data_IF_340323363922
#
_entry.id   IF_340323363922
#
_cell.length_a   1.000
_cell.length_b   1.000
_cell.length_c   1.000
_cell.angle_alpha   90.00
_cell.angle_beta   90.00
_cell.angle_gamma   90.00
#
_symmetry.space_group_name_H-M   'P 1'
#
loop_
_entity.id
_entity.type
_entity.pdbx_description
1 polymer ?
#
# COMPACT_ATOMS: atom_id res chain seq x y z
N UNK A 1 15.49 -28.51 -11.07
CA UNK A 1 15.36 -27.19 -10.46
C UNK A 1 17.21 -26.41 -9.82
N UNK A 2 17.31 -27.21 -8.85
CA UNK A 2 18.61 -26.91 -8.13
C UNK A 2 19.68 -26.16 -8.97
N UNK A 3 19.92 -26.66 -10.20
CA UNK A 3 21.09 -27.09 -10.77
C UNK A 3 20.99 -25.51 -11.76
N UNK A 4 19.93 -25.09 -11.81
CA UNK A 4 19.82 -23.59 -12.43
C UNK A 4 19.36 -22.44 -11.96
N UNK A 5 19.50 -22.63 -10.14
CA UNK A 5 19.36 -21.69 -9.35
C UNK A 5 21.23 -21.42 -9.46
N UNK A 6 22.25 -22.27 -9.72
CA UNK A 6 23.70 -21.28 -9.54
C UNK A 6 24.19 -20.77 -10.82
N UNK A 7 23.04 -20.54 -11.84
CA UNK A 7 23.38 -19.84 -12.63
C UNK A 7 22.42 -17.88 -12.56
N UNK A 8 21.78 -18.14 -11.64
CA UNK A 8 20.51 -17.16 -11.47
C UNK A 8 21.80 -15.72 -10.85
N UNK A 9 21.79 -14.63 -10.93
CA UNK A 9 22.50 -13.82 -10.44
C UNK A 9 21.59 -12.19 -9.77
N UNK A 10 20.15 -12.15 -10.15
CA UNK A 10 19.29 -11.74 -9.57
C UNK A 10 18.36 -11.87 -9.35
N UNK A 11 17.28 -11.22 -8.57
CA UNK A 11 16.43 -11.95 -7.38
C UNK A 11 15.48 -10.81 -7.39
N UNK A 12 14.13 -11.09 -7.64
CA UNK A 12 13.12 -10.03 -7.78
C UNK A 12 12.36 -10.40 -6.96
N UNK A 13 12.14 -9.65 -5.66
CA UNK A 13 10.82 -9.64 -4.87
C UNK A 13 9.93 -9.01 -4.85
N UNK A 14 8.34 -9.62 -4.67
CA UNK A 14 7.16 -8.86 -4.61
C UNK A 14 7.07 -8.07 -3.24
N UNK A 15 6.88 -6.91 -2.96
CA UNK A 15 6.40 -6.45 -2.20
C UNK A 15 5.63 -7.40 -0.99
N UNK A 16 4.43 -7.30 -1.40
CA UNK A 16 3.20 -7.31 -0.75
C UNK A 16 2.84 -8.80 -0.43
N UNK A 17 2.90 -9.20 0.57
CA UNK A 17 2.70 -10.60 1.08
C UNK A 17 4.23 -11.56 1.01
N UNK A 18 5.68 -10.99 0.52
CA UNK A 18 6.68 -11.41 -0.01
C UNK A 18 7.48 -10.91 0.92
N UNK A 19 8.14 -9.54 1.04
CA UNK A 19 8.71 -8.96 2.00
C UNK A 19 8.18 -8.52 2.94
N UNK A 20 6.65 -7.88 2.73
CA UNK A 20 5.69 -7.62 3.84
C UNK A 20 4.63 -8.88 4.34
N UNK A 21 3.92 -8.42 5.09
CA UNK A 21 2.74 -9.58 5.90
C UNK A 21 1.91 -9.61 4.93
N UNK A 22 1.67 -8.85 3.55
CA UNK A 22 0.50 -8.73 2.68
C UNK A 22 -1.07 -8.23 3.70
N UNK A 23 -1.05 -8.09 4.71
CA UNK A 23 -1.35 -7.36 5.49
C UNK A 23 -2.02 -5.88 5.92
N UNK A 24 -2.04 -4.63 5.01
CA UNK A 24 -1.76 -3.63 5.46
C UNK A 24 -2.56 -3.12 7.26
N UNK A 25 -2.26 -2.57 8.02
CA UNK A 25 -2.91 -2.35 9.21
C UNK A 25 -2.90 -0.25 9.04
N UNK A 26 -3.53 0.15 9.81
CA UNK A 26 -3.75 1.71 10.40
C UNK A 26 -2.62 1.66 11.00
N UNK A 27 -1.30 2.40 11.08
CA UNK A 27 -0.21 2.53 12.09
C UNK A 27 -0.42 3.90 12.56
N UNK A 28 -0.66 5.19 11.58
CA UNK A 28 -1.01 6.43 11.90
C UNK A 28 -1.92 7.37 11.81
N UNK A 29 -2.68 8.28 12.71
CA UNK A 29 -3.91 9.12 12.73
C UNK A 29 -3.27 10.69 13.19
N UNK A 30 -3.77 11.18 11.93
CA UNK A 30 -3.26 12.67 12.67
C UNK A 30 -4.75 13.81 11.92
N UNK A 31 -5.55 14.35 13.21
CA UNK A 31 -5.88 14.50 12.87
C UNK A 31 -5.85 16.53 12.16
N UNK A 32 -7.13 16.73 11.60
CA UNK A 32 -6.77 18.73 11.20
C UNK A 32 -6.91 19.38 12.63
N UNK A 33 -6.65 20.34 12.65
CA UNK A 33 -6.93 21.26 13.62
C UNK A 33 -8.43 21.58 14.01
N UNK A 34 -8.47 21.44 15.51
CA UNK A 34 -10.29 21.75 15.71
C UNK A 34 -10.98 19.70 15.22
N UNK A 35 -10.26 18.87 15.28
CA UNK A 35 -11.16 17.89 14.73
C UNK A 35 -10.59 16.60 15.27
N UNK A 36 -11.63 16.22 16.38
CA UNK A 36 -11.55 14.98 17.22
C UNK A 36 -11.32 13.58 16.55
N UNK A 37 -10.79 12.90 17.36
CA UNK A 37 -10.21 11.46 16.66
C UNK A 37 -11.67 10.47 16.11
N UNK A 38 -12.15 10.67 17.11
CA UNK A 38 -13.53 9.93 17.13
C UNK A 38 -14.73 10.66 15.73
N UNK A 39 -14.28 11.97 15.01
CA UNK A 39 -15.09 12.39 14.02
C UNK A 39 -14.75 11.72 12.99
N UNK A 40 -12.95 12.17 13.10
CA UNK A 40 -12.20 11.12 11.93
C UNK A 40 -12.56 10.00 11.51
N UNK A 41 -12.24 9.08 12.73
CA UNK A 41 -12.34 7.54 12.35
C UNK A 41 -13.66 7.28 12.18
N UNK A 42 -14.82 8.17 12.68
CA UNK A 42 -16.12 7.87 12.32
C UNK A 42 -16.30 7.99 11.08
N UNK A 43 -15.95 9.03 10.12
CA UNK A 43 -16.25 9.46 8.54
C UNK A 43 -15.59 8.38 8.32
N UNK A 44 -14.53 8.04 8.25
CA UNK A 44 -13.53 7.03 7.90
C UNK A 44 -13.93 5.48 7.20
N UNK A 45 -14.23 5.02 8.75
CA UNK A 45 -14.88 4.29 9.12
C UNK A 45 -16.48 4.07 8.13
N UNK A 46 -16.98 5.17 8.03
CA UNK A 46 -18.31 4.91 6.98
C UNK A 46 -17.97 5.35 5.82
N UNK A 47 -17.08 5.89 5.22
CA UNK A 47 -16.84 5.97 4.41
C UNK A 47 -16.15 4.35 3.40
N UNK A 48 -15.14 3.97 4.68
CA UNK A 48 -14.77 2.80 3.81
C UNK A 48 -15.26 1.21 3.74
N UNK A 49 -16.69 1.46 4.26
CA UNK A 49 -17.50 0.11 4.81
C UNK A 49 -18.16 -0.67 3.77
N UNK A 50 -18.33 0.14 2.49
CA UNK A 50 -18.19 -0.73 1.26
C UNK A 50 -16.97 -0.67 0.35
N UNK A 51 -16.05 -0.24 0.87
CA UNK A 51 -14.75 -0.39 -0.01
C UNK A 51 -13.86 -2.07 0.00
N UNK A 52 -13.58 -2.60 -1.09
CA UNK A 52 -13.25 -3.89 -0.99
C UNK A 52 -11.44 -3.47 -1.24
N UNK A 53 -10.85 -2.39 -1.37
CA UNK A 53 -9.76 -2.76 -1.54
C UNK A 53 -9.10 -2.55 -0.09
N UNK A 54 -7.53 -2.94 -0.21
CA UNK A 54 -6.91 -3.58 0.87
C UNK A 54 -6.71 -2.72 1.80
N UNK A 55 -6.57 -1.34 1.44
CA UNK A 55 -6.33 0.06 2.59
C UNK A 55 -7.67 -0.42 3.26
N UNK A 56 -8.82 0.01 2.43
CA UNK A 56 -10.02 -0.11 3.11
C UNK A 56 -10.24 -1.21 4.10
N UNK A 57 -9.75 -2.06 4.28
CA UNK A 57 -10.06 -3.35 4.83
C UNK A 57 -9.11 -3.38 6.32
N UNK A 58 -7.92 -2.18 5.81
CA UNK A 58 -7.47 -1.40 7.32
C UNK A 58 -8.22 -0.76 8.20
N UNK A 59 -8.70 0.18 7.78
CA UNK A 59 -9.43 1.17 8.17
C UNK A 59 -10.33 0.32 8.87
N UNK A 60 -11.45 -0.60 8.41
CA UNK A 60 -12.26 -1.16 8.62
C UNK A 60 -11.94 -1.85 9.70
N UNK A 61 -11.15 -2.74 9.99
CA UNK A 61 -10.69 -3.68 10.98
C UNK A 61 -10.18 -2.61 12.49
N UNK A 62 -9.59 -1.66 12.30
CA UNK A 62 -9.06 -0.48 12.92
C UNK A 62 -10.88 -0.22 13.70
N UNK A 63 -11.62 0.44 12.99
CA UNK A 63 -12.72 0.52 13.07
C UNK A 63 -13.08 -0.40 14.14
N UNK A 64 -13.38 -1.58 13.98
CA UNK A 64 -13.62 -2.76 14.79
C UNK A 64 -13.13 -2.64 15.93
N UNK A 65 -12.16 -2.97 16.09
CA UNK A 65 -11.17 -2.90 17.47
C UNK A 65 -11.62 -1.69 18.46
N UNK A 66 -12.12 -0.51 17.76
CA UNK A 66 -12.22 0.55 18.35
C UNK A 66 -13.58 0.91 18.37
N UNK A 67 -14.71 0.25 18.02
CA UNK A 67 -15.95 0.20 18.35
C UNK A 67 -16.69 1.13 17.84
N UNK A 68 -15.61 1.59 16.71
CA UNK A 68 -16.65 3.15 16.05
C UNK A 68 -18.16 2.98 15.56
N UNK A 69 -18.70 3.54 16.19
CA UNK A 69 -20.20 3.46 15.03
C UNK A 69 -20.27 4.15 13.93
N UNK A 70 -20.66 3.01 12.93
CA UNK A 70 -20.78 3.56 11.47
C UNK A 70 -22.43 4.39 11.34
N UNK A 71 -22.21 5.56 10.52
CA UNK A 71 -23.53 6.31 10.43
C UNK A 71 -23.98 5.23 8.54
N UNK A 72 -24.73 6.06 8.21
CA UNK A 72 -25.83 6.18 7.33
C UNK A 72 -24.80 6.50 6.18
N UNK A 73 -24.50 5.82 5.11
CA UNK A 73 -24.49 6.94 3.65
C UNK A 73 -25.09 6.64 2.98
N UNK A 74 -25.07 7.71 1.99
CA UNK A 74 -25.60 7.65 0.40
C UNK A 74 -24.62 7.96 -0.62
N UNK A 75 -25.42 8.45 -1.88
CA UNK A 75 -24.69 8.83 -2.86
C UNK A 75 -22.80 7.69 -2.86
N UNK A 76 -22.77 6.80 -2.83
CA UNK A 76 -21.68 6.08 -2.32
C UNK A 76 -21.21 6.30 -3.72
N UNK A 77 -19.75 6.05 -4.18
CA UNK A 77 -18.76 6.38 -5.48
C UNK A 77 -17.38 6.02 -5.00
N UNK A 78 -16.82 4.67 -5.77
CA UNK A 78 -16.07 4.52 -5.57
C UNK A 78 -14.86 5.42 -6.88
N UNK A 79 -13.63 5.78 -6.80
CA UNK A 79 -13.25 6.89 -8.33
C UNK A 79 -11.98 6.15 -8.20
N UNK A 80 -11.52 5.78 -9.61
CA UNK A 80 -11.02 4.65 -9.80
C UNK A 80 -9.50 5.16 -9.41
N UNK A 81 -8.56 4.59 -8.99
CA UNK A 81 -7.01 5.56 -8.56
C UNK A 81 -6.82 6.71 -7.97
N UNK A 82 -7.97 7.09 -7.25
CA UNK A 82 -8.20 8.52 -6.72
C UNK A 82 -8.63 8.53 -5.44
N UNK A 83 -9.56 7.46 -5.12
CA UNK A 83 -10.27 7.28 -3.49
C UNK A 83 -12.19 6.73 -3.64
N UNK A 84 -12.40 7.44 -2.63
CA UNK A 84 -14.15 7.45 -2.27
C UNK A 84 -14.75 8.78 -2.21
N UNK A 85 -16.11 8.67 -2.66
CA UNK A 85 -16.88 9.62 -1.71
C UNK A 85 -18.12 9.39 -1.58
N UNK A 86 -19.15 9.95 -0.61
CA UNK A 86 -20.51 9.82 -0.44
C UNK A 86 -21.20 10.85 0.30
N UNK A 87 -22.16 11.04 0.59
CA UNK A 87 -23.13 11.74 1.32
C UNK A 87 -23.56 10.91 2.81
N UNK A 88 -23.21 11.69 4.19
CA UNK A 88 -22.84 11.13 5.73
C UNK A 88 -24.07 12.16 6.08
N UNK A 89 -25.19 11.75 6.83
CA UNK A 89 -25.45 13.40 7.40
C UNK A 89 -26.52 14.14 6.43
N UNK A 90 -26.16 14.29 5.40
CA UNK A 90 -26.36 15.61 5.12
C UNK A 90 -25.12 15.92 4.05
N UNK A 91 -24.50 16.12 4.52
CA UNK A 91 -22.96 16.62 4.43
C UNK A 91 -21.69 15.23 2.97
N UNK A 92 -20.97 16.76 1.93
CA UNK A 92 -20.83 15.20 1.63
C UNK A 92 -19.12 15.25 2.09
N UNK A 93 -18.76 13.82 2.09
CA UNK A 93 -17.13 13.25 2.24
C UNK A 93 -17.01 12.92 0.79
N UNK A 94 -15.31 12.94 0.85
CA UNK A 94 -14.26 12.75 0.36
C UNK A 94 -13.19 11.73 1.29
N UNK A 95 -12.63 10.53 0.74
CA UNK A 95 -11.25 10.22 0.80
C UNK A 95 -10.13 9.70 -0.28
N UNK A 96 -9.76 9.65 0.20
CA UNK A 96 -8.02 9.46 -1.16
C UNK A 96 -7.09 10.35 -1.20
N UNK A 97 -6.19 9.44 -2.27
CA UNK A 97 -4.79 10.14 -2.33
C UNK A 97 -4.94 11.46 -2.04
N UNK A 98 -3.71 12.22 -1.78
CA UNK A 98 -3.20 13.82 -2.10
C UNK A 98 -4.55 14.38 -3.23
N UNK A 99 -4.15 13.97 -4.56
CA UNK A 99 -4.20 15.14 -5.48
C UNK A 99 -5.72 14.99 -5.73
N UNK A 100 -6.55 13.57 -5.27
CA UNK A 100 -7.74 13.94 -5.29
C UNK A 100 -8.55 14.87 -4.24
N UNK A 101 -8.07 14.79 -2.87
CA UNK A 101 -8.53 15.57 -1.85
C UNK A 101 -8.28 16.75 -2.44
N UNK A 102 -7.23 17.31 -2.24
CA UNK A 102 -6.26 18.86 -2.49
C UNK A 102 -7.12 18.92 -3.65
N UNK A 103 -8.16 18.29 -4.59
CA UNK A 103 -8.45 19.25 -6.05
C UNK A 103 -9.21 20.91 -5.58
N UNK A 104 -9.68 20.95 -4.09
CA UNK A 104 -9.64 21.93 -3.63
C UNK A 104 -9.35 22.94 -2.86
N UNK A 105 -8.12 22.52 -3.09
CA UNK A 105 -6.69 23.37 -2.16
C UNK A 105 -7.19 23.62 -0.43
N UNK A 106 -7.61 22.40 0.17
CA UNK A 106 -8.00 22.31 0.88
C UNK A 106 -6.66 21.71 2.17
N UNK A 107 -5.75 21.34 1.62
CA UNK A 107 -4.84 20.31 2.71
C UNK A 107 -4.15 21.53 2.44
N UNK A 108 -3.29 21.56 4.06
CA UNK A 108 -2.38 22.99 5.05
C UNK A 108 -1.06 22.16 4.33
N UNK A 109 0.24 23.20 4.52
CA UNK A 109 0.92 22.85 4.50
C UNK A 109 1.68 21.71 5.70
N UNK A 110 1.31 22.08 6.82
CA UNK A 110 1.38 21.00 7.86
C UNK A 110 0.43 19.74 7.50
N UNK A 111 -0.53 19.87 6.75
CA UNK A 111 -1.11 18.58 7.05
C UNK A 111 -0.28 17.64 5.73
N UNK A 112 0.34 18.45 4.27
CA UNK A 112 1.06 18.12 3.35
C UNK A 112 2.62 17.23 4.32
N UNK A 113 3.29 18.21 4.69
CA UNK A 113 4.67 17.60 5.74
C UNK A 113 3.84 16.75 6.29
N UNK A 114 3.44 16.32 7.24
CA UNK A 114 2.84 15.41 8.24
C UNK A 114 2.74 13.97 6.98
N UNK A 115 2.11 14.19 5.61
CA UNK A 115 1.61 13.37 4.87
C UNK A 115 3.08 12.74 4.17
N UNK A 116 4.10 13.88 4.14
CA UNK A 116 5.39 13.77 3.79
C UNK A 116 6.29 12.61 4.41
N UNK A 117 5.92 12.98 5.82
CA UNK A 117 6.61 11.66 7.01
C UNK A 117 6.31 10.70 7.03
N UNK A 118 5.28 10.56 7.11
CA UNK A 118 4.40 9.22 6.50
C UNK A 118 4.80 8.56 5.53
N UNK A 119 4.78 8.93 4.32
CA UNK A 119 5.36 8.08 3.01
C UNK A 119 7.10 7.87 3.42
N UNK A 120 7.79 9.19 3.91
CA UNK A 120 8.98 8.46 4.01
C UNK A 120 9.44 7.62 5.29
N UNK A 121 8.22 6.96 5.17
CA UNK A 121 8.63 5.65 6.64
C UNK A 121 7.38 5.12 5.85
N UNK A 122 7.44 4.85 4.14
CA UNK A 122 7.40 3.49 3.88
C UNK A 122 5.10 3.12 4.32
N UNK A 123 4.62 4.40 4.75
CA UNK A 123 2.94 4.52 5.47
C UNK A 123 2.28 5.08 3.85
N UNK A 124 1.34 4.57 3.75
CA UNK A 124 0.42 5.27 2.46
C UNK A 124 -0.48 6.46 3.19
N UNK A 125 -0.62 7.60 3.24
CA UNK A 125 -1.40 8.30 4.17
C UNK A 125 -2.34 8.82 3.23
N UNK A 126 -3.65 8.57 3.82
CA UNK A 126 -5.03 8.42 3.34
C UNK A 126 -5.72 10.18 3.44
N UNK A 127 -6.20 10.95 3.28
CA UNK A 127 -6.68 12.16 3.24
C UNK A 127 -8.01 12.00 3.69
N UNK A 128 -8.75 12.46 3.89
CA UNK A 128 -10.62 12.91 4.79
C UNK A 128 -10.64 14.10 4.93
N UNK A 129 -11.81 14.36 3.93
CA UNK A 129 -12.48 15.75 4.30
C UNK A 129 -14.02 15.30 3.74
N UNK A 130 -14.83 16.39 4.32
CA UNK A 130 -15.80 16.43 4.42
C UNK A 130 -16.43 18.27 3.59
N UNK A 131 -17.46 18.49 3.57
CA UNK A 131 -17.88 19.63 3.69
C UNK A 131 -19.03 20.35 4.77
N UNK A 132 -18.77 21.54 5.28
CA UNK A 132 -19.46 22.20 5.92
C UNK A 132 -20.87 22.08 5.93
N UNK A 133 -21.89 22.81 6.58
CA UNK A 133 -22.94 23.52 6.32
C UNK A 133 -23.16 24.45 5.26
N UNK A 134 -22.22 25.15 5.05
CA UNK A 134 -22.03 26.29 3.73
C UNK A 134 -21.59 25.70 2.76
N UNK A 135 -21.26 24.18 3.08
CA UNK A 135 -20.99 23.59 1.50
C UNK A 135 -19.52 23.63 0.84
N UNK A 136 -18.69 24.34 2.23
CA UNK A 136 -16.76 24.36 1.85
C UNK A 136 -16.38 23.09 2.81
N UNK A 137 -15.26 22.65 1.96
CA UNK A 137 -14.59 21.68 1.92
C UNK A 137 -13.91 22.17 3.13
N UNK A 138 -13.50 20.81 3.98
CA UNK A 138 -12.64 21.14 5.56
C UNK A 138 -12.07 19.56 5.71
N UNK A 139 -10.67 19.59 5.06
CA UNK A 139 -10.00 18.60 6.18
C UNK A 139 -10.40 17.99 7.66
N UNK A 140 -10.44 16.74 7.47
CA UNK A 140 -10.80 16.07 9.25
C UNK A 140 -9.27 15.31 9.45
N UNK A 141 -8.63 15.05 8.16
CA UNK A 141 -7.09 14.44 8.71
C UNK A 141 -6.88 13.57 7.49
N UNK A 142 -5.36 12.81 8.29
CA UNK A 142 -4.75 11.84 7.58
C UNK A 142 -4.86 10.45 8.38
N UNK A 143 -5.15 9.47 7.96
CA UNK A 143 -4.64 8.14 7.90
C UNK A 143 -3.60 7.67 7.72
N UNK A 144 -2.63 6.92 8.15
CA UNK A 144 -1.76 6.20 7.73
C UNK A 144 -1.38 4.83 7.82
N UNK A 145 -1.92 4.04 6.02
CA UNK A 145 -1.99 2.81 6.32
C UNK A 145 -0.34 1.91 6.04
N UNK A 146 0.01 1.09 6.64
CA UNK A 146 1.45 0.21 5.88
C UNK A 146 0.86 -1.39 5.92
N UNK A 147 1.68 -2.14 5.04
CA UNK A 147 2.00 -3.16 4.93
C UNK A 147 3.34 -3.70 5.65
N UNK A 148 3.11 -4.24 6.76
CA UNK A 148 4.59 -4.34 7.57
C UNK A 148 5.70 -5.17 7.15
N UNK A 149 6.49 -5.01 7.37
CA UNK A 149 7.77 -5.66 7.21
C UNK A 149 7.67 -6.93 8.02
N UNK A 150 7.96 -7.95 7.11
CA UNK A 150 8.10 -9.50 8.09
C UNK A 150 9.38 -9.15 8.65
N UNK A 151 9.54 -9.52 9.67
CA UNK A 151 10.77 -9.84 10.58
C UNK A 151 12.01 -10.77 10.56
N UNK A 152 11.60 -11.34 9.71
CA UNK A 152 12.94 -12.28 8.66
C UNK A 152 13.43 -11.71 7.33
N UNK A 153 12.37 -10.76 7.02
CA UNK A 153 12.52 -9.90 5.82
C UNK A 153 14.41 -9.28 5.32
N UNK A 154 14.65 -8.92 6.19
CA UNK A 154 16.11 -7.85 6.58
C UNK A 154 17.21 -8.80 6.27
N UNK A 155 16.72 -9.97 7.22
CA UNK A 155 18.18 -11.05 7.74
C UNK A 155 18.13 -11.68 6.31
N UNK A 156 16.87 -12.39 5.73
CA UNK A 156 16.67 -13.07 4.40
C UNK A 156 17.29 -11.79 3.16
N UNK A 157 17.28 -10.77 3.30
CA UNK A 157 17.45 -10.36 1.88
C UNK A 157 19.18 -10.07 2.11
N UNK A 158 19.92 -9.74 3.32
CA UNK A 158 21.60 -9.67 3.38
C UNK A 158 21.85 -10.98 3.00
N UNK A 159 21.16 -12.29 3.60
CA UNK A 159 21.87 -13.31 2.99
C UNK A 159 21.73 -13.53 1.75
N UNK A 160 20.55 -13.03 1.00
CA UNK A 160 20.69 -13.15 -0.20
C UNK A 160 22.19 -12.43 -1.13
N UNK A 161 22.25 -11.32 -0.34
CA UNK A 161 22.99 -10.49 -0.65
C UNK A 161 24.87 -11.18 -0.44
N UNK A 162 24.77 -11.77 0.47
CA UNK A 162 26.09 -12.60 0.61
C UNK A 162 26.05 -13.50 -0.11
N UNK A 163 25.21 -14.73 -0.76
CA UNK A 163 25.30 -15.36 -1.45
C UNK A 163 25.67 -14.36 -3.00
N UNK A 164 26.12 -13.25 -3.56
CA UNK A 164 26.23 -12.75 -4.78
C UNK A 164 24.78 -12.66 -5.45
N UNK A 165 23.59 -12.87 -4.90
CA UNK A 165 22.98 -11.99 -6.00
C UNK A 165 22.44 -10.55 -5.57
N UNK A 166 22.15 -10.06 -7.10
CA UNK A 166 21.30 -8.77 -7.02
C UNK A 166 19.50 -8.63 -6.20
N UNK A 167 19.08 -8.05 -5.22
CA UNK A 167 18.29 -8.35 -4.78
C UNK A 167 17.56 -7.05 -4.87
N UNK A 168 16.51 -7.40 -6.16
CA UNK A 168 15.19 -6.36 -6.48
C UNK A 168 13.99 -5.95 -5.82
N UNK A 169 13.38 -5.00 -5.67
CA UNK A 169 12.10 -5.19 -4.69
C UNK A 169 11.26 -4.77 -5.70
N UNK A 170 10.28 -4.97 -6.64
CA UNK A 170 9.13 -4.88 -7.56
C UNK A 170 8.11 -4.71 -6.93
N UNK A 171 7.31 -3.23 -6.45
CA UNK A 171 5.74 -2.84 -6.35
C UNK A 171 4.98 -1.70 -7.22
N UNK A 172 3.30 -2.28 -6.97
CA UNK A 172 2.95 -1.09 -7.45
C UNK A 172 2.73 0.42 -6.69
N UNK A 173 3.47 0.45 -5.12
CA UNK A 173 3.34 1.28 -4.02
C UNK A 173 3.82 2.62 -5.33
N UNK A 174 3.94 4.19 -4.62
CA UNK A 174 4.46 5.06 -5.30
C UNK A 174 6.09 5.06 -5.03
N UNK A 175 6.90 5.83 -6.00
CA UNK A 175 8.11 5.68 -5.53
C UNK A 175 8.54 6.20 -4.06
N UNK A 176 7.61 6.89 -3.03
CA UNK A 176 8.54 7.48 -2.11
C UNK A 176 8.44 6.30 -0.65
N UNK A 177 7.34 5.74 -0.59
CA UNK A 177 6.88 4.68 0.07
C UNK A 177 7.74 3.56 -0.73
N UNK A 178 7.66 2.86 -1.78
CA UNK A 178 8.68 2.22 -2.11
C UNK A 178 10.08 2.59 -1.67
N UNK A 179 10.46 3.27 -1.99
CA UNK A 179 12.36 3.45 -1.67
C UNK A 179 12.27 3.53 -0.15
N UNK A 180 11.33 4.00 0.59
CA UNK A 180 11.57 3.76 1.95
C UNK A 180 11.68 2.50 2.46
N UNK A 181 10.51 1.98 1.70
CA UNK A 181 10.87 0.25 2.45
C UNK A 181 12.01 -0.36 1.97
N UNK A 182 12.53 0.00 1.07
CA UNK A 182 13.80 -0.52 0.13
C UNK A 182 15.01 -0.65 0.72
N UNK A 183 15.31 0.66 1.52
CA UNK A 183 16.20 1.19 2.53
C UNK A 183 16.11 0.44 3.48
N UNK A 184 14.76 0.21 4.38
CA UNK A 184 14.39 -0.38 5.51
C UNK A 184 14.82 -1.54 5.32
N UNK A 185 14.70 -2.53 3.70
CA UNK A 185 15.15 -3.70 4.23
C UNK A 185 16.26 -3.79 3.56
N UNK A 186 17.16 -3.54 3.03
CA UNK A 186 18.16 -3.17 2.25
C UNK A 186 18.71 -4.12 0.95
N UNK A 187 17.36 -3.33 0.35
CA UNK A 187 17.64 -4.25 -1.53
C UNK A 187 18.47 -3.57 -2.18
N UNK A 188 18.98 -3.79 -3.09
CA UNK A 188 19.67 -3.11 -4.14
C UNK A 188 19.24 -2.32 -5.14
N UNK A 189 17.84 -2.62 -5.48
CA UNK A 189 17.21 -1.70 -6.31
C UNK A 189 15.50 -1.77 -5.94
N UNK A 190 14.96 -0.88 -6.39
CA UNK A 190 13.53 -1.17 -6.19
C UNK A 190 12.96 -0.43 -7.48
N UNK A 191 12.34 -1.20 -8.16
CA UNK A 191 11.28 -0.93 -9.19
C UNK A 191 9.93 -0.88 -8.94
N UNK A 192 9.10 1.07 -8.66
CA UNK A 192 8.37 1.22 -7.75
C UNK A 192 6.98 1.41 -8.99
N UNK A 193 5.57 1.65 -8.68
CA UNK A 193 4.77 2.45 -9.64
C UNK A 193 4.42 1.30 -10.68
N UNK A 194 5.12 -0.21 -10.62
CA UNK A 194 4.20 -1.42 -11.61
C UNK A 194 3.24 -2.03 -11.43
N UNK A 195 2.13 -1.76 -11.74
CA UNK A 195 0.44 -2.35 -11.98
C UNK A 195 0.82 -3.59 -12.28
N UNK A 196 0.13 -4.34 -11.77
CA UNK A 196 0.33 -6.09 -11.73
C UNK A 196 0.56 -6.47 -13.43
N UNK A 197 -0.38 -6.21 -14.44
CA UNK A 197 0.48 -6.06 -15.91
C UNK A 197 1.46 -5.69 -16.30
N UNK A 198 2.07 -4.89 -15.67
CA UNK A 198 3.34 -4.51 -16.17
C UNK A 198 4.63 -5.34 -15.45
N UNK A 199 4.40 -6.40 -13.88
CA UNK A 199 5.06 -6.80 -13.76
C UNK A 199 5.61 -8.00 -14.48
N UNK A 200 4.88 -9.06 -15.50
CA UNK A 200 5.81 -9.34 -16.24
C UNK A 200 6.85 -8.78 -17.29
N UNK A 201 6.16 -7.69 -17.75
CA UNK A 201 7.13 -6.60 -18.99
C UNK A 201 8.66 -6.44 -17.99
N UNK A 202 8.33 -5.85 -17.03
CA UNK A 202 9.69 -5.58 -15.70
C UNK A 202 10.53 -7.08 -16.15
N UNK A 203 9.84 -8.07 -15.34
CA UNK A 203 10.88 -9.15 -15.38
C UNK A 203 11.29 -9.54 -16.76
N UNK A 204 11.01 -9.21 -18.07
CA UNK A 204 11.39 -9.60 -19.17
C UNK A 204 12.86 -8.97 -20.00
N UNK A 205 12.60 -7.54 -19.27
CA UNK A 205 13.29 -6.43 -19.33
C UNK A 205 14.49 -6.97 -18.70
N UNK A 206 14.63 -7.30 -17.41
CA UNK A 206 15.46 -7.48 -16.71
C UNK A 206 16.59 -9.01 -17.06
N UNK A 207 15.50 -9.54 -17.39
CA UNK A 207 16.44 -11.41 -17.91
C UNK A 207 17.17 -10.68 -19.20
N UNK A 208 16.78 -9.55 -20.03
CA UNK A 208 17.82 -9.55 -21.17
C UNK A 208 19.37 -9.04 -20.46
N UNK A 209 19.59 -8.77 -19.38
CA UNK A 209 20.83 -8.93 -18.65
C UNK A 209 21.61 -9.82 -17.56
N UNK A 210 20.37 -10.95 -18.00
CA UNK A 210 20.86 -12.10 -16.84
C UNK A 210 19.74 -12.86 -16.52
N UNK A 211 19.63 -14.16 -15.75
CA UNK A 211 18.85 -15.22 -15.40
C UNK A 211 17.69 -14.74 -14.29
N UNK A 212 16.68 -14.53 -13.81
CA UNK A 212 15.98 -13.80 -13.03
C UNK A 212 15.62 -15.21 -12.33
N UNK A 213 15.53 -14.23 -11.07
CA UNK A 213 14.22 -15.55 -9.98
C UNK A 213 13.43 -14.28 -9.59
N UNK A 214 11.85 -14.50 -9.80
CA UNK A 214 11.19 -13.97 -9.41
C UNK A 214 10.30 -14.47 -8.00
N UNK A 215 10.19 -14.07 -6.99
CA UNK A 215 9.64 -14.86 -5.73
C UNK A 215 8.21 -13.31 -5.27
N UNK A 216 6.88 -14.19 -5.31
CA UNK A 216 6.30 -13.52 -4.82
C UNK A 216 4.81 -14.29 -4.17
N UNK A 217 3.75 -13.51 -4.24
CA UNK A 217 2.26 -14.30 -3.76
C UNK A 217 1.68 -15.35 -4.50
N UNK A 218 1.70 -15.70 -5.64
CA UNK A 218 1.40 -16.39 -6.72
C UNK A 218 -0.11 -16.02 -6.75
N UNK A 219 -1.14 -14.75 -6.16
CA UNK A 219 -1.88 -14.26 -6.76
C UNK A 219 -1.94 -13.28 -7.60
N UNK A 220 -1.42 -12.20 -7.42
CA UNK A 220 -0.99 -11.02 -8.26
C UNK A 220 0.19 -11.29 -9.34
N UNK A 221 0.81 -12.52 -9.07
CA UNK A 221 2.13 -12.01 -9.88
C UNK A 221 2.35 -13.10 -10.75
N UNK A 222 1.21 -14.03 -10.81
CA UNK A 222 0.85 -15.62 -11.70
C UNK A 222 2.17 -15.20 -13.20
N UNK A 223 1.66 -14.08 -13.78
CA UNK A 223 2.30 -13.76 -15.09
C UNK A 223 3.75 -13.88 -14.97
N UNK A 224 4.27 -12.78 -13.62
CA UNK A 224 5.86 -12.28 -13.81
C UNK A 224 6.00 -13.61 -13.38
N UNK A 225 5.88 -14.49 -12.32
CA UNK A 225 6.16 -15.69 -11.77
C UNK A 225 6.08 -16.41 -13.21
N UNK A 226 5.75 -16.93 -13.75
CA UNK A 226 5.56 -17.96 -15.06
C UNK A 226 6.43 -17.14 -15.90
N UNK A 227 6.84 -15.91 -15.94
CA UNK A 227 7.85 -15.19 -17.06
C UNK A 227 9.47 -15.56 -16.80
N UNK A 228 9.95 -15.75 -15.23
CA UNK A 228 10.86 -15.69 -14.38
C UNK A 228 11.47 -16.79 -15.21
N UNK A 229 13.18 -17.39 -15.64
CA UNK A 229 13.65 -18.54 -15.59
C UNK A 229 13.27 -19.20 -14.06
N UNK A 230 13.26 -18.92 -12.70
CA UNK A 230 12.63 -19.48 -11.96
C UNK A 230 11.62 -18.93 -11.03
N UNK A 231 10.35 -19.17 -10.70
CA UNK A 231 9.26 -18.51 -10.23
C UNK A 231 9.17 -19.27 -9.02
N UNK A 232 8.75 -18.40 -7.93
CA UNK A 232 8.93 -19.30 -6.30
C UNK A 232 7.65 -18.41 -5.62
N UNK A 233 7.01 -19.22 -5.86
CA UNK A 233 5.19 -18.63 -4.68
C UNK A 233 5.16 -18.79 -3.46
N UNK A 234 5.50 -17.58 -2.64
CA UNK A 234 5.53 -18.29 -1.03
C UNK A 234 4.40 -18.22 -1.10
N UNK A 235 3.46 -18.64 -0.77
CA UNK A 235 1.48 -19.20 -0.43
C UNK A 235 1.47 -18.99 0.87
N UNK A 236 1.20 -18.16 1.37
CA UNK A 236 0.26 -18.35 2.99
C UNK A 236 -0.37 -19.64 2.94
N UNK A 237 0.26 -20.30 3.24
CA UNK A 237 -0.28 -21.91 3.16
C UNK A 237 -1.85 -22.00 3.64
N UNK A 238 -2.58 -22.18 2.72
CA UNK A 238 -3.98 -22.49 2.90
C UNK A 238 -3.46 -24.11 3.00
N UNK A 239 -3.87 -24.96 3.94
CA UNK A 239 -3.57 -26.28 4.00
C UNK A 239 -4.87 -26.54 3.16
N UNK A 240 -4.34 -27.24 2.21
CA UNK A 240 -5.45 -28.01 1.08
C UNK A 240 -5.25 -29.45 1.79
N UNK A 241 -5.65 -29.84 2.44
CA UNK A 241 -6.28 -31.09 2.88
C UNK A 241 -6.99 -31.93 1.96
#
# INVERSE_FOLDING_TARGET
ALEATGRCNTIVLDKTGTITNGTPVVTDIACAPGVELQELLQAACTLEQYSEHPIAKAVNERCRRDNVRLLSITDFENVPGKGIRGTISGNRYIAGNYNYVNHNGIISEEAERQSDLFANEGKTPLFFARTDETGKWQLLGIIAVADVVKEDSVETIRELKEMNFKVIMLTGDNEKTANAIGRQVGVDEVIAGVLPEGKEEKIRELMKSGKVIMVGDGINDAPALTRADIGIAIGAGTDIA
#
